data_IF_120241394937
#
_entry.id   IF_120241394937
#
_cell.length_a   1.000
_cell.length_b   1.000
_cell.length_c   1.000
_cell.angle_alpha   90.00
_cell.angle_beta   90.00
_cell.angle_gamma   90.00
#
_symmetry.space_group_name_H-M   'P 1'
#
loop_
_entity.id
_entity.type
_entity.pdbx_description
1 polymer ?
#
# COMPACT_ATOMS: atom_id res chain seq x y z
N UNK A 1 9.06 -5.84 20.59
CA UNK A 1 8.36 -7.09 19.67
C UNK A 1 9.13 -8.00 19.47
N UNK A 2 8.74 -9.71 19.40
CA UNK A 2 9.23 -10.62 18.81
C UNK A 2 9.96 -10.11 17.67
N UNK A 3 10.22 -10.39 16.89
CA UNK A 3 10.64 -10.50 14.93
C UNK A 3 9.47 -11.60 14.31
N UNK A 4 9.21 -12.29 14.93
CA UNK A 4 8.08 -13.43 14.07
C UNK A 4 6.77 -12.97 14.39
N UNK A 5 6.55 -11.75 15.51
CA UNK A 5 5.53 -11.11 15.70
C UNK A 5 5.22 -10.09 14.65
N UNK A 6 6.32 -9.23 14.70
CA UNK A 6 6.00 -8.13 13.71
C UNK A 6 6.11 -8.49 12.13
N UNK A 7 6.41 -9.85 11.61
CA UNK A 7 6.36 -10.60 10.68
C UNK A 7 4.76 -11.39 10.03
N UNK A 8 4.28 -11.37 11.42
CA UNK A 8 2.84 -11.76 11.03
C UNK A 8 1.88 -11.02 11.00
N UNK A 9 2.04 -9.62 11.45
CA UNK A 9 1.38 -8.48 11.79
C UNK A 9 1.61 -8.03 10.46
N UNK A 10 2.60 -8.22 9.77
CA UNK A 10 2.75 -7.13 8.60
C UNK A 10 2.31 -8.09 7.34
N UNK A 11 2.15 -9.04 7.33
CA UNK A 11 1.49 -9.71 6.37
C UNK A 11 -0.10 -9.95 6.46
N UNK A 12 -0.39 -9.91 7.86
CA UNK A 12 -2.29 -9.23 7.86
C UNK A 12 -2.45 -8.22 7.56
N UNK A 13 -1.46 -7.38 7.78
CA UNK A 13 -1.74 -5.63 6.92
C UNK A 13 -1.61 -5.62 5.63
N UNK A 14 -0.61 -6.01 5.09
CA UNK A 14 -0.70 -6.60 3.56
C UNK A 14 -1.95 -6.99 3.06
N UNK A 15 -2.46 -8.41 3.31
CA UNK A 15 -3.66 -9.42 3.43
C UNK A 15 -4.91 -8.63 3.31
N UNK A 16 -4.98 -8.38 4.54
CA UNK A 16 -6.39 -7.19 4.82
C UNK A 16 -6.43 -6.00 3.72
N UNK A 17 -4.68 -5.18 3.71
CA UNK A 17 -5.35 -4.27 2.87
C UNK A 17 -5.56 -4.53 0.86
N UNK A 18 -5.11 -5.62 0.90
CA UNK A 18 -5.77 -6.10 -0.62
C UNK A 18 -7.22 -6.34 -0.53
N UNK A 19 -7.73 -6.90 0.12
CA UNK A 19 -9.33 -6.89 0.48
C UNK A 19 -9.58 -5.94 0.98
N UNK A 20 -9.55 -4.83 1.70
CA UNK A 20 -10.28 -3.80 1.71
C UNK A 20 -9.97 -2.21 0.21
N UNK A 21 -8.73 -2.30 -0.09
CA UNK A 21 -8.98 -1.96 -1.17
C UNK A 21 -10.09 -2.72 -2.70
N UNK A 22 -9.97 -3.71 -2.65
CA UNK A 22 -10.30 -4.90 -4.00
C UNK A 22 -12.20 -4.37 -3.15
N UNK A 23 -12.65 -3.82 -2.48
CA UNK A 23 -13.78 -3.96 -1.70
C UNK A 23 -14.21 -2.27 -2.14
N UNK A 24 -13.12 -1.88 -1.61
CA UNK A 24 -13.40 0.08 -2.03
C UNK A 24 -13.22 0.64 -3.59
N UNK A 25 -12.64 -0.18 -3.98
CA UNK A 25 -12.63 0.11 -5.51
C UNK A 25 -14.15 -0.08 -6.37
N UNK A 26 -14.70 -0.88 -5.80
CA UNK A 26 -16.27 -1.14 -6.81
C UNK A 26 -17.15 0.14 -6.47
N UNK A 27 -17.03 0.74 -5.19
CA UNK A 27 -17.31 2.12 -4.74
C UNK A 27 -16.73 2.91 -5.27
N UNK A 28 -15.29 3.53 -5.14
CA UNK A 28 -15.14 4.43 -6.37
C UNK A 28 -15.19 4.07 -7.77
N UNK A 29 -15.30 3.26 -8.62
CA UNK A 29 -15.48 3.03 -10.31
C UNK A 29 -17.15 3.70 -10.05
N UNK A 30 -18.06 3.33 -9.02
CA UNK A 30 -19.45 3.59 -9.61
C UNK A 30 -19.65 5.12 -9.09
N UNK A 31 -18.66 5.83 -7.88
CA UNK A 31 -19.16 6.96 -7.42
C UNK A 31 -18.13 8.09 -8.75
N UNK A 32 -16.76 7.51 -9.06
CA UNK A 32 -16.34 8.91 -9.47
C UNK A 32 -16.85 9.74 -10.25
N UNK A 33 -16.82 10.77 -10.20
CA UNK A 33 -17.19 11.91 -11.53
C UNK A 33 -15.91 11.95 -12.76
N UNK A 34 -14.75 11.80 -12.02
CA UNK A 34 -13.75 12.64 -12.73
C UNK A 34 -14.04 12.24 -14.31
N UNK A 35 -13.74 10.41 -14.84
CA UNK A 35 -14.23 9.83 -15.98
C UNK A 35 -15.16 10.82 -16.86
N UNK A 36 -16.15 11.02 -16.32
CA UNK A 36 -17.16 11.68 -16.88
C UNK A 36 -16.79 12.95 -16.98
N UNK A 37 -16.12 13.42 -16.41
CA UNK A 37 -15.58 15.17 -16.24
C UNK A 37 -14.75 15.41 -17.61
N UNK A 38 -13.82 14.72 -17.44
CA UNK A 38 -12.48 14.48 -18.35
C UNK A 38 -13.07 14.18 -19.95
N UNK A 39 -14.57 13.43 -20.15
CA UNK A 39 -14.37 13.41 -21.01
C UNK A 39 -15.41 14.19 -21.69
N UNK A 40 -16.59 14.78 -20.36
CA UNK A 40 -16.82 16.15 -21.37
C UNK A 40 -15.87 17.00 -21.80
N UNK A 41 -14.78 17.32 -21.14
CA UNK A 41 -14.21 18.60 -21.69
C UNK A 41 -12.87 18.10 -22.79
N UNK A 42 -13.57 16.79 -23.64
CA UNK A 42 -13.16 16.64 -24.78
C UNK A 42 -11.33 16.10 -24.75
N UNK A 43 -11.05 15.74 -23.22
CA UNK A 43 -10.10 14.75 -23.01
C UNK A 43 -9.77 13.60 -23.49
N UNK A 44 -9.28 13.39 -24.50
CA UNK A 44 -9.36 11.74 -25.09
C UNK A 44 -7.47 10.97 -25.26
N UNK A 45 -7.60 10.07 -25.14
CA UNK A 45 -6.04 9.21 -25.68
C UNK A 45 -5.38 8.99 -24.35
N UNK A 46 -4.22 8.91 -25.03
CA UNK A 46 -3.06 8.88 -23.66
C UNK A 46 -3.36 9.71 -22.59
N UNK A 47 -3.73 11.06 -23.43
CA UNK A 47 -3.48 12.50 -21.61
C UNK A 47 -4.83 11.88 -20.73
N UNK A 48 -6.32 11.51 -21.31
CA UNK A 48 -7.24 10.88 -20.30
C UNK A 48 -6.64 9.79 -19.48
N UNK A 49 -6.20 8.52 -20.56
CA UNK A 49 -5.92 7.53 -19.40
C UNK A 49 -4.93 8.16 -18.19
N UNK A 50 -3.05 8.65 -18.50
CA UNK A 50 -3.13 9.29 -17.44
C UNK A 50 -3.34 10.35 -16.54
N UNK A 51 -4.41 10.85 -16.66
CA UNK A 51 -4.71 11.35 -15.44
C UNK A 51 -5.57 10.72 -15.05
N UNK A 52 -6.25 9.61 -15.60
CA UNK A 52 -6.87 8.58 -14.74
C UNK A 52 -6.53 7.86 -13.74
N UNK A 53 -5.53 7.12 -14.21
CA UNK A 53 -4.00 7.06 -13.84
C UNK A 53 -3.19 7.08 -12.52
N UNK A 54 -3.12 8.62 -12.59
CA UNK A 54 -2.33 9.04 -11.66
C UNK A 54 -3.23 9.84 -10.83
N UNK A 55 -4.68 9.73 -10.73
CA UNK A 55 -5.86 10.56 -9.71
C UNK A 55 -5.73 8.40 -9.10
N UNK A 56 -6.04 7.81 -9.44
CA UNK A 56 -6.18 6.35 -9.07
C UNK A 56 -4.80 6.07 -8.10
N UNK A 57 -3.72 6.39 -8.62
CA UNK A 57 -2.56 6.24 -7.63
C UNK A 57 -2.30 6.93 -6.52
N UNK A 58 -2.97 8.32 -6.59
CA UNK A 58 -3.08 9.28 -5.41
C UNK A 58 -4.30 8.61 -4.73
N UNK A 59 -5.57 8.39 -5.18
CA UNK A 59 -6.39 7.75 -4.10
C UNK A 59 -5.48 6.24 -3.68
N UNK A 60 -5.17 5.45 -4.13
CA UNK A 60 -4.63 4.15 -3.59
C UNK A 60 -3.48 4.77 -2.49
N UNK A 61 -2.99 5.43 -2.71
CA UNK A 61 -1.59 6.29 -1.63
C UNK A 61 -2.53 6.86 -0.60
N UNK A 62 -3.44 7.16 -0.66
CA UNK A 62 -4.00 7.84 0.57
C UNK A 62 -4.89 6.92 1.24
N UNK A 63 -5.34 5.76 0.71
CA UNK A 63 -6.01 4.51 1.67
C UNK A 63 -5.07 3.75 2.05
N UNK A 64 -3.43 3.75 1.30
CA UNK A 64 -2.54 3.37 2.15
C UNK A 64 -2.08 3.74 3.51
N UNK A 65 -2.50 4.84 3.53
CA UNK A 65 -1.73 5.50 4.88
C UNK A 65 -2.18 4.78 6.21
N UNK A 66 -3.43 4.30 6.30
CA UNK A 66 -3.91 3.77 7.49
C UNK A 66 -2.88 2.33 8.01
N UNK A 67 -2.51 2.08 6.39
CA UNK A 67 -1.58 0.77 7.10
C UNK A 67 -0.18 0.87 6.96
N UNK A 68 0.43 1.92 6.21
CA UNK A 68 1.90 2.53 6.01
C UNK A 68 1.86 2.94 7.99
N UNK A 69 1.27 3.99 8.58
CA UNK A 69 1.19 4.16 10.31
C UNK A 69 1.46 2.65 10.71
N UNK A 70 0.28 1.95 10.68
CA UNK A 70 0.33 0.66 11.21
C UNK A 70 1.96 -0.29 11.08
N UNK A 71 2.22 -0.19 9.63
CA UNK A 71 3.77 -0.90 9.43
C UNK A 71 5.07 0.07 9.88
N UNK A 72 4.42 1.49 10.68
CA UNK A 72 5.55 2.62 10.89
C UNK A 72 5.45 1.97 12.47
N UNK A 73 4.60 1.60 12.88
CA UNK A 73 4.21 1.21 14.65
C UNK A 73 4.99 -0.15 14.41
N UNK A 74 5.48 -0.95 13.87
CA UNK A 74 5.76 -2.36 13.92
C UNK A 74 7.45 -1.83 14.60
N UNK A 75 7.99 -0.69 14.03
CA UNK A 75 9.23 0.12 14.88
C UNK A 75 10.42 0.10 13.56
N UNK A 76 11.17 1.22 13.95
CA UNK A 76 12.12 1.44 12.68
C UNK A 76 13.15 0.53 12.29
N UNK A 77 13.65 -0.15 13.12
CA UNK A 77 15.10 -0.79 13.13
C UNK A 77 14.56 -2.17 11.63
N UNK A 78 13.35 -2.70 11.11
CA UNK A 78 12.93 -3.48 9.97
C UNK A 78 11.62 -3.13 9.57
N UNK A 79 11.64 -1.52 9.32
CA UNK A 79 10.61 -0.95 8.54
C UNK A 79 10.07 -1.48 7.01
N UNK A 80 12.18 -1.41 6.34
CA UNK A 80 11.82 -1.81 5.41
C UNK A 80 11.15 -3.48 5.12
N UNK A 81 11.65 -4.36 6.16
CA UNK A 81 11.74 -5.73 5.66
C UNK A 81 9.82 -6.15 5.98
N UNK A 82 9.53 -5.68 6.96
CA UNK A 82 8.02 -5.36 7.47
C UNK A 82 7.06 -4.92 6.02
N UNK A 83 7.31 -3.89 5.39
CA UNK A 83 6.90 -3.49 4.21
C UNK A 83 7.66 -4.06 3.16
N UNK A 84 8.55 -5.03 2.63
CA UNK A 84 8.85 -5.61 2.11
C UNK A 84 7.61 -7.13 2.00
N UNK A 85 6.92 -7.68 3.29
CA UNK A 85 6.40 -8.85 3.49
C UNK A 85 5.28 -8.29 3.25
N UNK A 86 4.85 -7.33 3.88
CA UNK A 86 2.96 -6.34 3.68
C UNK A 86 3.28 -6.27 2.25
N UNK A 87 4.18 -5.75 1.26
CA UNK A 87 3.81 -5.39 0.00
C UNK A 87 3.64 -7.16 -0.72
N UNK A 88 4.34 -8.11 -0.52
CA UNK A 88 4.20 -9.46 -1.05
C UNK A 88 3.11 -9.92 -0.64
N UNK A 89 2.34 -9.55 0.56
CA UNK A 89 0.85 -10.49 0.85
C UNK A 89 0.30 -9.91 0.51
N UNK A 90 0.04 -8.52 0.19
CA UNK A 90 -0.18 -7.39 -0.86
C UNK A 90 -0.87 -8.06 -2.11
N UNK A 91 0.38 -8.08 -3.07
CA UNK A 91 0.61 -8.68 -3.83
C UNK A 91 -0.37 -9.92 -4.72
N UNK A 92 0.20 -10.80 -3.26
CA UNK A 92 -0.31 -12.00 -3.31
C UNK A 92 -1.97 -11.86 -3.47
N UNK A 93 -2.80 -11.54 -1.79
CA UNK A 93 -3.77 -11.41 -1.89
C UNK A 93 -4.99 -10.92 -3.08
N UNK A 94 -4.20 -9.53 -3.27
CA UNK A 94 -4.56 -8.88 -4.58
C UNK A 94 -4.80 -9.92 -5.85
N UNK A 95 -3.75 -10.20 -5.90
CA UNK A 95 -3.92 -11.53 -7.54
C UNK A 95 -4.91 -12.40 -7.09
N UNK A 96 -5.18 -13.02 -6.55
CA UNK A 96 -5.81 -14.11 -5.94
C UNK A 96 -7.41 -13.59 -6.10
N UNK A 97 -7.45 -11.95 -5.33
CA UNK A 97 -8.83 -11.68 -4.98
C UNK A 97 -9.24 -11.12 -6.49
N UNK A 98 -8.30 -10.50 -7.04
CA UNK A 98 -8.55 -9.62 -8.71
C UNK A 98 -8.65 -11.02 -9.83
N UNK A 99 -8.27 -12.22 -9.53
CA UNK A 99 -7.69 -13.27 -10.45
C UNK A 99 -6.89 -13.10 -11.28
N UNK A 100 -5.87 -14.16 -11.57
CA UNK A 100 -4.88 -14.33 -12.50
C UNK A 100 -5.79 -13.94 -13.64
N UNK A 101 -7.38 -14.33 -14.60
CA UNK A 101 -6.99 -14.21 -15.49
C UNK A 101 -7.15 -12.71 -16.14
N UNK A 102 -7.25 -11.48 -14.95
CA UNK A 102 -7.07 -10.61 -15.82
C UNK A 102 -6.31 -10.00 -16.14
N UNK A 103 -5.40 -10.41 -15.98
CA UNK A 103 -3.49 -10.04 -16.20
C UNK A 103 -4.25 -10.73 -17.48
N UNK A 104 -4.39 -11.22 -18.72
CA UNK A 104 -4.49 -11.96 -19.79
C UNK A 104 -4.46 -10.58 -20.63
N UNK A 105 -5.28 -9.51 -19.85
CA UNK A 105 -5.85 -8.41 -20.72
C UNK A 105 -5.07 -7.48 -21.20
N UNK A 106 -4.01 -7.53 -21.25
CA UNK A 106 -3.06 -6.54 -21.90
C UNK A 106 -1.69 -5.70 -20.61
N UNK A 107 -0.92 -5.32 -21.24
CA UNK A 107 0.22 -4.27 -20.60
C UNK A 107 -0.47 -3.40 -19.49
N UNK A 108 -1.49 -2.58 -20.23
CA UNK A 108 -2.04 -1.78 -19.61
C UNK A 108 -2.86 -1.91 -17.87
N UNK A 109 -3.05 -2.88 -17.47
CA UNK A 109 -3.73 -3.78 -16.48
C UNK A 109 -2.31 -3.97 -15.10
N UNK A 110 -1.11 -5.02 -16.52
CA UNK A 110 0.08 -4.51 -15.53
C UNK A 110 0.71 -3.23 -14.57
N UNK A 111 0.66 -2.43 -15.98
CA UNK A 111 0.85 -0.91 -14.94
C UNK A 111 -0.09 -0.63 -14.25
N UNK A 112 -1.48 -0.69 -14.14
CA UNK A 112 -2.03 -0.18 -13.20
C UNK A 112 -2.13 -0.80 -11.92
N UNK A 113 -1.80 -2.51 -11.77
CA UNK A 113 -1.13 -3.21 -10.51
C UNK A 113 -0.19 -2.58 -10.38
N UNK A 114 1.25 -2.37 -11.28
CA UNK A 114 2.13 -2.16 -10.37
C UNK A 114 1.94 -0.52 -9.45
N UNK A 115 0.95 0.16 -10.17
CA UNK A 115 1.14 1.69 -9.60
C UNK A 115 0.45 1.10 -8.23
N UNK A 116 -1.23 0.09 -8.26
CA UNK A 116 -0.99 0.35 -7.32
C UNK A 116 -0.25 -0.71 -5.79
N UNK A 117 0.80 -1.71 -6.28
CA UNK A 117 1.44 -1.98 -5.68
C UNK A 117 2.46 -0.90 -5.17
N UNK A 118 2.87 -0.12 -5.88
CA UNK A 118 3.99 1.09 -5.41
C UNK A 118 3.19 2.29 -4.23
N UNK A 119 2.12 1.51 -4.49
CA UNK A 119 1.44 2.88 -3.59
C UNK A 119 1.45 3.02 -2.15
N UNK A 120 1.94 1.57 -1.78
CA UNK A 120 1.97 1.49 -0.26
C UNK A 120 3.90 1.41 -0.03
N UNK A 121 4.44 1.06 -0.63
CA UNK A 121 5.93 1.97 -0.34
C UNK A 121 6.09 3.30 -0.47
N UNK A 122 5.11 3.76 -1.60
CA UNK A 122 5.05 5.02 -1.09
C UNK A 122 4.59 6.33 -0.04
N UNK A 123 3.64 5.47 0.24
CA UNK A 123 2.46 5.53 1.61
C UNK A 123 3.52 5.85 2.87
N UNK A 124 4.50 4.30 3.12
CA UNK A 124 5.08 4.34 4.28
C UNK A 124 6.49 5.46 3.64
N UNK A 125 6.98 5.95 2.85
CA UNK A 125 7.81 6.54 2.37
C UNK A 125 7.56 8.13 2.58
N UNK A 126 6.16 8.59 2.54
CA UNK A 126 5.62 9.44 2.68
C UNK A 126 5.64 9.45 4.37
N UNK A 127 5.01 8.54 5.31
CA UNK A 127 4.69 8.83 6.15
C UNK A 127 6.05 8.53 6.85
N UNK A 128 7.13 8.15 7.24
CA UNK A 128 8.58 8.27 7.40
C UNK A 128 9.06 9.75 7.21
N UNK A 129 8.89 10.47 6.29
CA UNK A 129 9.46 11.25 6.10
C UNK A 129 9.04 12.61 6.62
N UNK A 130 7.31 12.59 6.71
CA UNK A 130 6.38 13.56 7.99
C UNK A 130 6.35 13.46 9.25
N UNK A 131 6.95 12.24 9.53
CA UNK A 131 6.71 11.84 11.34
C UNK A 131 8.15 11.89 11.37
N UNK A 132 9.48 11.32 10.72
CA UNK A 132 9.95 11.31 11.19
C UNK A 132 10.73 9.40 11.99
N UNK A 133 11.65 9.42 12.37
CA UNK A 133 11.97 7.86 12.66
C UNK A 133 10.91 7.09 13.68
N UNK A 134 10.58 5.73 12.93
CA UNK A 134 9.38 5.03 13.70
C UNK A 134 10.42 4.87 15.33
N UNK A 135 9.04 4.54 16.00
CA UNK A 135 9.25 4.09 17.49
C UNK A 135 10.53 2.67 16.99
N UNK A 136 11.69 2.23 18.27
CA UNK A 136 12.52 1.92 18.62
C UNK A 136 11.44 1.06 19.57
N UNK A 137 10.81 -0.31 18.77
CA UNK A 137 10.22 -1.18 19.94
C UNK A 137 11.22 -2.67 19.92
N UNK A 138 12.23 -2.24 19.94
CA UNK A 138 13.53 -3.51 20.56
C UNK A 138 13.45 -3.57 22.00
N UNK A 139 12.70 -4.71 22.23
CA UNK A 139 12.95 -5.21 23.42
C UNK A 139 14.51 -5.29 23.82
N UNK A 140 15.45 -4.60 24.11
CA UNK A 140 16.78 -4.56 24.86
C UNK A 140 16.29 -4.93 26.42
N UNK A 141 16.42 -5.40 26.87
CA UNK A 141 16.91 -5.55 28.04
C UNK A 141 17.34 -4.33 29.18
N UNK A 142 16.80 -3.90 29.66
CA UNK A 142 17.67 -2.84 30.53
C UNK A 142 18.71 -3.01 31.47
N UNK A 143 19.81 -2.90 30.64
CA UNK A 143 20.73 -3.48 32.12
C UNK A 143 20.13 -2.89 33.03
N UNK A 144 20.60 -3.90 34.27
CA UNK A 144 20.31 -4.24 35.74
C UNK A 144 21.07 -3.10 35.93
N UNK A 145 20.70 -1.92 36.34
CA UNK A 145 21.63 -0.77 36.92
C UNK A 145 22.96 -1.69 38.08
N UNK A 146 24.27 -1.84 37.91
CA UNK A 146 25.73 -1.99 38.76
C UNK A 146 25.77 -3.77 38.33
N UNK A 147 25.54 -4.31 37.37
CA UNK A 147 26.70 -5.26 36.89
C UNK A 147 27.87 -4.83 35.64
N UNK A 148 28.79 -4.66 36.76
CA UNK A 148 29.91 -4.31 36.13
C UNK A 148 31.05 -5.03 36.97
#
# INVERSE_FOLDING_TARGET
MSRKVSAIIAIAIGGGLALLLTWCWAYIAAMNPLPSLLAKSGLRGAGFWTVIASTDFLINVILCLPAAWALWRLGARHIQANTLLALVSFAIAGAVTVGLPAFSYGLLIWITYLLLLASLPVAVWMLSKFIGNAPDNSFKPKPLRGSA
#
